data_IF_363499813933
#
_entry.id   IF_363499813933
#
_cell.length_a   1.000
_cell.length_b   1.000
_cell.length_c   1.000
_cell.angle_alpha   90.00
_cell.angle_beta   90.00
_cell.angle_gamma   90.00
#
_symmetry.space_group_name_H-M   'P 1'
#
loop_
_entity.id
_entity.type
_entity.pdbx_description
1 polymer ?
#
# COMPACT_ATOMS: atom_id res chain seq x y z
N UNK A 1 -30.77 -13.88 -0.69
CA UNK A 1 -29.72 -13.45 -0.06
C UNK A 1 -28.94 -13.05 -1.62
N UNK A 2 -29.12 -11.41 -1.31
CA UNK A 2 -28.27 -10.91 -3.13
C UNK A 2 -27.18 -10.42 -2.40
N UNK A 3 -26.03 -9.93 -2.68
CA UNK A 3 -24.83 -9.20 -2.51
C UNK A 3 -24.26 -8.78 -3.93
N UNK A 4 -23.69 -7.72 -3.45
CA UNK A 4 -22.83 -6.75 -4.70
C UNK A 4 -21.43 -6.35 -4.07
N UNK A 5 -20.71 -6.77 -4.95
CA UNK A 5 -19.17 -6.54 -4.39
C UNK A 5 -18.46 -4.94 -5.57
N UNK A 6 -18.27 -4.21 -5.30
CA UNK A 6 -17.03 -3.85 -5.97
C UNK A 6 -15.58 -4.23 -5.80
N UNK A 7 -14.70 -4.08 -6.85
CA UNK A 7 -13.51 -4.67 -6.83
C UNK A 7 -12.84 -4.41 -5.79
N UNK A 8 -12.98 -4.92 -4.90
CA UNK A 8 -11.90 -5.31 -3.61
C UNK A 8 -11.92 -4.53 -2.13
N UNK A 9 -12.91 -3.32 -2.47
CA UNK A 9 -13.08 -2.25 -1.33
C UNK A 9 -14.55 -2.86 -0.03
N UNK A 10 -15.48 -3.04 -0.94
CA UNK A 10 -16.50 -2.86 -0.22
C UNK A 10 -17.68 -4.33 -1.12
N UNK A 11 -18.43 -4.82 0.27
CA UNK A 11 -18.93 -5.64 -0.21
C UNK A 11 -20.38 -5.48 0.74
N UNK A 12 -21.70 -5.46 0.09
CA UNK A 12 -23.01 -4.91 1.02
C UNK A 12 -23.83 -6.67 0.61
N UNK A 13 -24.18 -6.89 1.70
CA UNK A 13 -25.36 -8.19 1.96
C UNK A 13 -26.64 -7.23 2.16
N UNK A 14 -27.97 -8.07 1.88
CA UNK A 14 -29.33 -7.72 1.62
C UNK A 14 -29.63 -8.93 2.19
N UNK A 15 -30.30 -9.08 3.47
CA UNK A 15 -30.85 -9.74 4.04
C UNK A 15 -32.73 -9.04 4.28
N UNK A 16 -33.47 -9.89 3.12
CA UNK A 16 -35.17 -9.53 3.41
C UNK A 16 -35.91 -10.27 4.11
N UNK A 17 -36.84 -10.13 4.58
CA UNK A 17 -37.78 -10.34 5.32
C UNK A 17 -39.64 -10.03 5.20
N UNK A 18 -40.22 -10.28 5.35
CA UNK A 18 -41.62 -10.01 4.88
C UNK A 18 -41.88 -8.50 5.25
N UNK A 19 -41.06 -8.05 6.62
CA UNK A 19 -41.39 -6.87 7.55
C UNK A 19 -40.23 -6.06 7.72
N UNK A 20 -39.36 -6.45 7.17
CA UNK A 20 -37.69 -6.07 7.35
C UNK A 20 -36.95 -6.34 6.58
N UNK A 21 -36.01 -5.25 6.12
CA UNK A 21 -34.56 -5.26 5.22
C UNK A 21 -33.51 -5.07 6.13
N UNK A 22 -32.42 -5.75 6.12
CA UNK A 22 -31.03 -5.21 6.88
C UNK A 22 -29.75 -5.24 5.56
N UNK A 23 -29.20 -3.87 5.41
CA UNK A 23 -27.91 -3.77 5.36
C UNK A 23 -26.80 -4.40 5.81
N UNK A 24 -25.81 -4.77 5.40
CA UNK A 24 -24.84 -5.19 6.15
C UNK A 24 -23.33 -5.08 5.33
N UNK A 25 -22.70 -4.23 5.57
CA UNK A 25 -21.44 -3.49 5.11
C UNK A 25 -20.28 -4.42 5.41
N UNK A 26 -19.58 -5.20 4.14
CA UNK A 26 -18.28 -5.75 4.74
C UNK A 26 -17.18 -4.82 4.51
N UNK A 27 -16.13 -4.51 5.37
CA UNK A 27 -15.13 -3.61 4.41
C UNK A 27 -14.03 -4.88 4.14
N UNK A 28 -13.44 -5.13 3.02
CA UNK A 28 -11.99 -5.76 2.37
C UNK A 28 -10.99 -5.24 2.88
N UNK A 29 -9.88 -5.61 3.73
CA UNK A 29 -8.58 -4.69 3.92
C UNK A 29 -8.15 -4.82 2.96
N UNK A 30 -7.33 -4.23 2.09
CA UNK A 30 -6.77 -4.29 0.97
C UNK A 30 -5.28 -4.77 1.57
N UNK A 31 -5.12 -5.67 0.94
CA UNK A 31 -3.52 -6.37 0.80
C UNK A 31 -2.67 -5.30 0.58
N UNK A 32 -1.50 -5.24 1.14
CA UNK A 32 -0.16 -4.81 0.62
C UNK A 32 0.07 -5.38 -0.50
N UNK A 33 0.11 -5.39 -1.30
CA UNK A 33 0.71 -5.92 -2.80
C UNK A 33 1.46 -4.99 -3.62
N UNK A 34 1.75 -3.52 -2.94
CA UNK A 34 2.96 -3.36 -3.91
C UNK A 34 3.81 -2.73 -2.37
N UNK A 35 4.50 -3.31 -1.76
CA UNK A 35 5.63 -2.75 -0.85
C UNK A 35 6.43 -1.87 -1.44
N UNK A 36 7.18 -0.98 -0.53
CA UNK A 36 8.49 -0.42 -1.24
C UNK A 36 8.95 -0.58 -2.27
N UNK A 37 9.99 -0.48 -3.30
CA UNK A 37 10.71 -0.94 -3.75
C UNK A 37 12.31 0.08 -3.99
N UNK A 38 13.41 -0.35 -4.12
CA UNK A 38 14.54 0.20 -4.99
C UNK A 38 14.74 0.09 -5.69
N UNK A 39 15.55 1.48 -6.77
CA UNK A 39 15.28 1.45 -8.42
C UNK A 39 16.54 0.50 -8.16
N UNK A 40 17.39 -0.12 -7.63
CA UNK A 40 18.88 -1.06 -8.03
C UNK A 40 18.79 -1.93 -7.09
N UNK A 41 19.23 -3.01 -7.73
CA UNK A 41 19.43 -4.09 -6.51
C UNK A 41 20.65 -4.09 -6.06
N UNK A 42 21.66 -3.02 -6.20
CA UNK A 42 22.75 -2.84 -5.81
C UNK A 42 23.27 -1.35 -5.85
N UNK A 43 23.62 -0.47 -4.76
CA UNK A 43 24.09 0.69 -4.84
C UNK A 43 25.51 0.80 -4.36
N UNK A 44 26.48 1.15 -4.61
CA UNK A 44 28.03 0.96 -4.58
C UNK A 44 28.56 2.47 -5.05
N UNK A 45 29.20 2.63 -4.18
CA UNK A 45 30.45 4.17 -4.12
C UNK A 45 31.27 3.93 -3.50
N UNK A 46 32.55 4.79 -3.99
CA UNK A 46 34.00 4.73 -3.32
C UNK A 46 33.95 6.26 -2.92
N UNK A 47 34.87 6.52 -1.57
CA UNK A 47 34.98 7.56 -0.75
C UNK A 47 36.56 7.46 -0.51
N UNK A 48 37.11 8.77 -0.61
CA UNK A 48 38.38 9.24 -0.08
C UNK A 48 38.76 8.44 1.48
N UNK A 49 40.11 8.18 1.57
CA UNK A 49 40.22 8.31 3.44
C UNK A 49 40.21 9.11 3.69
N UNK A 50 40.60 10.49 2.97
CA UNK A 50 41.06 11.88 3.59
C UNK A 50 39.51 12.59 4.19
N UNK A 51 38.33 12.20 3.80
CA UNK A 51 36.99 13.28 3.51
C UNK A 51 36.63 13.28 4.77
N UNK A 52 36.19 14.53 4.95
CA UNK A 52 35.60 15.09 6.28
C UNK A 52 34.81 14.33 7.11
N UNK A 53 34.53 14.74 8.10
CA UNK A 53 34.06 14.35 9.18
C UNK A 53 32.36 14.46 9.11
N UNK A 54 31.72 13.89 9.36
CA UNK A 54 30.41 13.67 8.71
C UNK A 54 29.93 14.40 7.53
N UNK A 55 30.56 13.65 6.42
CA UNK A 55 30.53 13.24 4.78
C UNK A 55 29.46 12.25 4.94
N UNK A 56 28.43 12.44 3.33
CA UNK A 56 27.46 11.22 2.80
C UNK A 56 27.76 10.45 2.27
N UNK A 57 27.91 9.55 2.10
CA UNK A 57 28.95 8.81 0.97
C UNK A 57 27.67 8.49 0.20
N UNK A 58 26.86 7.97 0.61
CA UNK A 58 25.61 7.41 -0.16
C UNK A 58 23.94 8.06 0.45
N UNK A 59 23.09 8.09 -0.44
CA UNK A 59 21.39 8.23 -0.18
C UNK A 59 20.86 7.68 -1.68
N UNK A 60 20.11 6.84 -0.56
CA UNK A 60 19.35 5.83 -1.14
C UNK A 60 17.24 6.08 -0.97
N UNK A 61 16.94 5.60 -1.65
CA UNK A 61 15.60 6.15 -1.44
C UNK A 61 14.38 5.37 -2.34
N UNK A 62 13.57 4.46 -1.55
CA UNK A 62 12.80 3.05 -1.36
C UNK A 62 11.71 4.11 -2.25
N UNK A 63 11.35 3.81 -3.35
CA UNK A 63 9.76 4.13 -3.49
C UNK A 63 8.74 3.28 -3.38
N UNK A 64 7.64 3.64 -3.28
CA UNK A 64 6.29 3.06 -3.35
C UNK A 64 5.66 3.46 -4.41
N UNK A 65 4.60 2.62 -5.39
CA UNK A 65 3.87 3.02 -6.02
C UNK A 65 2.47 3.09 -5.85
N UNK A 66 2.38 3.25 -4.31
CA UNK A 66 1.51 3.94 -4.13
C UNK A 66 1.02 5.72 -4.50
N UNK A 67 0.72 6.09 -5.07
CA UNK A 67 0.16 6.78 -5.45
C UNK A 67 0.11 8.11 -4.60
N UNK A 68 0.93 9.37 -4.13
CA UNK A 68 0.89 10.42 -3.31
C UNK A 68 -0.45 10.72 -2.77
N UNK A 69 -1.22 10.77 -1.62
CA UNK A 69 -2.25 11.41 -0.87
C UNK A 69 -3.65 10.59 -1.04
N UNK A 70 -3.76 9.98 0.43
CA UNK A 70 -4.30 10.97 1.38
C UNK A 70 -4.30 10.44 2.63
#
# INVERSE_FOLDING_TARGET
MAGFCNEDTHCTLIARDDKVTKFIRIGIADKNDSPPYFDKALYETEVDENEELHHTVLTVTAKDDHEGEY
#
